data_IF_893906347409
#
_entry.id   IF_893906347409
#
_cell.length_a   1.000
_cell.length_b   1.000
_cell.length_c   1.000
_cell.angle_alpha   90.00
_cell.angle_beta   90.00
_cell.angle_gamma   90.00
#
_symmetry.space_group_name_H-M   'P 1'
#
loop_
_entity.id
_entity.type
_entity.pdbx_description
1 polymer ?
#
# COMPACT_ATOMS: atom_id res chain seq x y z
N UNK A 1 -5.75 26.21 -25.32
CA UNK A 1 -4.94 25.41 -24.86
C UNK A 1 -5.42 23.91 -25.50
N UNK A 2 -4.75 23.00 -26.42
CA UNK A 2 -5.33 22.14 -27.02
C UNK A 2 -5.99 20.67 -26.46
N UNK A 3 -6.68 19.67 -26.39
CA UNK A 3 -6.59 18.85 -25.34
C UNK A 3 -5.70 18.25 -25.20
N UNK A 4 -5.06 17.76 -26.59
CA UNK A 4 -3.41 16.71 -26.72
C UNK A 4 -2.34 17.92 -25.80
N UNK A 5 -2.37 19.08 -25.81
CA UNK A 5 -1.61 19.77 -24.66
C UNK A 5 -1.68 19.38 -23.44
N UNK A 6 -3.03 20.07 -22.87
CA UNK A 6 -3.47 19.44 -21.31
C UNK A 6 -3.51 17.90 -20.99
N UNK A 7 -3.55 16.89 -21.89
CA UNK A 7 -3.27 15.84 -21.08
C UNK A 7 -2.30 15.50 -21.56
N UNK A 8 -1.57 15.85 -22.38
CA UNK A 8 -0.08 15.13 -22.51
C UNK A 8 1.11 14.73 -21.19
N UNK A 9 0.61 15.76 -20.63
CA UNK A 9 1.83 15.57 -19.17
C UNK A 9 1.32 14.27 -18.35
N UNK A 10 0.18 13.75 -18.28
CA UNK A 10 -0.64 12.99 -17.49
C UNK A 10 -0.97 11.50 -18.22
N UNK A 11 0.01 11.57 -19.49
CA UNK A 11 -0.17 10.02 -20.23
C UNK A 11 0.69 8.82 -19.58
N UNK A 12 2.18 9.26 -19.12
CA UNK A 12 3.03 8.16 -18.57
C UNK A 12 2.61 7.51 -17.29
N UNK A 13 1.58 8.88 -16.17
CA UNK A 13 0.67 8.41 -15.09
C UNK A 13 -0.30 7.39 -15.51
N UNK A 14 -0.95 7.87 -16.12
CA UNK A 14 -2.21 6.87 -17.02
C UNK A 14 -1.89 5.80 -17.06
N UNK A 15 -0.44 5.43 -18.21
CA UNK A 15 -0.30 4.07 -18.70
C UNK A 15 0.37 3.26 -17.02
N UNK A 16 1.47 4.21 -16.65
CA UNK A 16 1.19 3.36 -14.95
C UNK A 16 0.15 2.71 -14.18
N UNK A 17 -0.98 4.06 -14.04
CA UNK A 17 -2.37 3.21 -13.80
C UNK A 17 -2.67 2.13 -14.37
N UNK A 18 -2.93 1.94 -15.86
CA UNK A 18 -3.37 1.31 -16.63
C UNK A 18 -2.90 -0.40 -16.25
N UNK A 19 -1.80 -0.63 -15.94
CA UNK A 19 -0.72 -1.28 -16.04
C UNK A 19 -0.89 -2.01 -14.83
N UNK A 20 -1.20 -0.90 -13.59
CA UNK A 20 -1.96 -1.92 -12.19
C UNK A 20 -2.92 -2.31 -12.17
N UNK A 21 -4.21 -1.67 -13.00
CA UNK A 21 -5.78 -1.95 -13.05
C UNK A 21 -5.52 -3.27 -13.87
N UNK A 22 -4.57 -3.53 -15.07
CA UNK A 22 -5.20 -4.54 -16.26
C UNK A 22 -4.10 -5.77 -16.17
N UNK A 23 -3.43 -5.69 -15.04
CA UNK A 23 -2.26 -6.45 -14.68
C UNK A 23 -1.15 -6.68 -15.47
N UNK A 24 -1.03 -6.51 -16.65
CA UNK A 24 0.25 -6.41 -17.57
C UNK A 24 -0.05 -5.13 -18.73
N UNK A 25 1.74 -5.33 -18.94
CA UNK A 25 2.04 -3.76 -19.74
C UNK A 25 1.20 -3.63 -21.16
N UNK A 26 1.20 -4.69 -21.94
CA UNK A 26 0.75 -5.06 -23.06
C UNK A 26 -0.84 -4.68 -22.74
N UNK A 27 -1.58 -4.96 -22.28
CA UNK A 27 -3.02 -5.09 -21.77
C UNK A 27 -3.40 -3.26 -21.29
N UNK A 28 -2.71 -2.69 -20.28
CA UNK A 28 -2.29 -1.43 -20.30
C UNK A 28 -2.57 -0.26 -21.25
N UNK A 29 -0.99 -0.76 -21.91
CA UNK A 29 -0.85 0.56 -22.85
C UNK A 29 -2.03 0.15 -24.15
N UNK A 30 -2.28 -1.21 -24.25
CA UNK A 30 -3.49 -1.22 -25.65
C UNK A 30 -4.92 0.00 -25.40
N UNK A 31 -5.11 -0.15 -23.63
CA UNK A 31 -6.41 0.49 -23.37
C UNK A 31 -6.22 1.98 -23.36
N UNK A 32 -5.15 2.68 -22.65
CA UNK A 32 -4.41 3.58 -23.06
C UNK A 32 -4.68 4.22 -24.18
N UNK A 33 -3.90 3.44 -25.45
CA UNK A 33 -4.07 3.69 -26.89
C UNK A 33 -5.57 4.19 -27.32
N UNK A 34 -6.38 3.04 -27.08
CA UNK A 34 -8.01 3.02 -27.63
C UNK A 34 -8.58 4.36 -26.90
N UNK A 35 -8.09 4.70 -25.71
CA UNK A 35 -8.30 5.87 -25.13
C UNK A 35 -8.08 7.18 -25.89
N UNK A 36 -6.77 7.39 -26.28
CA UNK A 36 -6.39 8.58 -26.44
C UNK A 36 -6.70 8.18 -28.29
N UNK A 37 -6.94 7.08 -29.06
CA UNK A 37 -7.64 7.58 -30.43
C UNK A 37 -9.46 7.78 -30.21
N UNK A 38 -9.97 7.57 -28.98
CA UNK A 38 -11.39 8.18 -29.35
C UNK A 38 -11.40 9.28 -28.62
N UNK A 39 -10.93 10.17 -27.56
CA UNK A 39 -10.21 11.59 -28.10
C UNK A 39 -9.89 12.28 -29.37
N UNK A 40 -9.27 11.61 -30.16
CA UNK A 40 -9.12 12.37 -31.61
C UNK A 40 -9.69 12.06 -32.46
N UNK A 41 -11.25 11.26 -32.34
CA UNK A 41 -11.78 10.65 -33.40
C UNK A 41 -13.38 11.49 -32.51
N UNK A 42 -13.06 11.61 -31.84
CA UNK A 42 -14.69 12.02 -30.85
C UNK A 42 -14.21 13.28 -29.96
N UNK A 43 -13.66 14.34 -30.23
CA UNK A 43 -13.06 15.73 -28.74
C UNK A 43 -14.19 15.58 -27.89
N UNK A 44 -15.37 15.41 -28.49
CA UNK A 44 -16.53 15.82 -27.21
C UNK A 44 -16.87 14.82 -26.36
N UNK A 45 -16.18 13.75 -26.49
CA UNK A 45 -16.34 12.58 -25.09
C UNK A 45 -15.76 13.20 -24.45
N UNK A 46 -14.27 13.75 -24.57
CA UNK A 46 -13.75 14.61 -23.48
C UNK A 46 -14.26 15.38 -22.64
N UNK A 47 -14.61 15.29 -21.22
CA UNK A 47 -15.39 16.31 -20.07
C UNK A 47 -14.25 17.43 -20.05
N UNK A 48 -14.12 18.47 -20.73
CA UNK A 48 -13.40 19.74 -20.83
C UNK A 48 -14.01 20.79 -19.56
N UNK A 49 -14.85 20.18 -18.73
CA UNK A 49 -15.18 21.36 -17.74
C UNK A 49 -14.69 20.91 -16.37
N UNK A 50 -13.94 19.71 -16.52
CA UNK A 50 -13.11 19.17 -15.33
C UNK A 50 -11.64 19.29 -15.57
N UNK A 51 -10.69 18.89 -14.31
CA UNK A 51 -9.45 18.95 -14.78
C UNK A 51 -8.75 18.32 -15.52
N UNK A 52 -8.22 18.35 -16.83
CA UNK A 52 -7.35 17.38 -17.16
C UNK A 52 -7.07 16.32 -16.99
N UNK A 53 -6.73 16.13 -15.72
CA UNK A 53 -6.11 14.62 -15.18
C UNK A 53 -7.24 13.59 -14.81
N UNK A 54 -8.15 14.80 -14.41
CA UNK A 54 -9.12 14.20 -13.98
C UNK A 54 -10.08 13.10 -14.73
N UNK A 55 -10.63 14.28 -16.05
CA UNK A 55 -11.32 13.95 -17.11
C UNK A 55 -10.64 12.64 -17.93
N UNK A 56 -9.33 12.60 -18.08
CA UNK A 56 -8.58 12.17 -18.67
C UNK A 56 -8.95 10.38 -18.50
N UNK A 57 -8.64 10.00 -16.90
CA UNK A 57 -9.01 9.07 -16.01
C UNK A 57 -10.02 8.58 -16.14
N UNK A 58 -11.29 9.53 -16.12
CA UNK A 58 -12.74 9.24 -16.07
C UNK A 58 -12.88 8.68 -17.03
N UNK A 59 -12.80 9.47 -18.33
CA UNK A 59 -12.77 8.35 -19.87
C UNK A 59 -11.93 7.25 -20.24
N UNK A 60 -10.92 7.18 -19.85
CA UNK A 60 -10.06 5.36 -19.30
C UNK A 60 -11.40 4.72 -19.10
N UNK A 61 -11.09 4.98 -17.64
CA UNK A 61 -11.95 3.55 -16.30
C UNK A 61 -13.52 3.72 -17.39
N UNK A 62 -13.89 4.50 -18.03
CA UNK A 62 -15.17 4.38 -18.80
C UNK A 62 -15.36 3.99 -19.84
N UNK A 63 -14.08 3.40 -20.37
CA UNK A 63 -13.80 2.79 -21.59
C UNK A 63 -13.58 1.35 -21.38
N UNK A 64 -12.75 1.38 -20.26
CA UNK A 64 -12.58 0.25 -19.74
C UNK A 64 -13.37 -0.94 -19.07
N UNK A 65 -14.48 -0.28 -18.54
CA UNK A 65 -15.39 -0.88 -18.13
C UNK A 65 -16.61 -1.24 -18.54
N UNK A 66 -17.08 -0.54 -20.31
CA UNK A 66 -17.49 -1.51 -21.14
C UNK A 66 -17.15 -2.12 -22.02
N UNK A 67 -16.11 -2.98 -21.82
CA UNK A 67 -15.25 -3.92 -22.31
C UNK A 67 -15.83 -5.63 -21.14
N UNK A 68 -16.98 -6.07 -21.83
CA UNK A 68 -17.23 -7.60 -20.98
C UNK A 68 -16.40 -7.88 -20.07
N UNK A 69 -15.90 -8.39 -21.09
CA UNK A 69 -14.13 -9.36 -20.34
C UNK A 69 -13.67 -8.59 -18.68
N UNK A 70 -13.48 -7.38 -18.84
CA UNK A 70 -13.30 -6.75 -17.46
C UNK A 70 -14.13 -6.73 -16.48
N UNK A 71 -15.46 -6.94 -16.81
CA UNK A 71 -16.27 -7.05 -15.64
C UNK A 71 -16.53 -8.61 -14.66
N UNK A 72 -15.84 -9.40 -15.65
CA UNK A 72 -15.58 -10.65 -14.99
C UNK A 72 -13.86 -11.02 -14.81
N UNK A 73 -13.18 -10.51 -14.19
CA UNK A 73 -11.95 -10.56 -14.34
C UNK A 73 -12.03 -11.16 -13.00
N UNK A 74 -11.94 -13.24 -13.43
CA UNK A 74 -11.02 -13.83 -13.02
C UNK A 74 -9.58 -13.32 -12.50
N UNK A 75 -8.82 -13.86 -11.23
CA UNK A 75 -8.05 -13.16 -10.90
C UNK A 75 -6.70 -14.02 -12.40
N UNK A 76 -6.20 -12.43 -13.11
CA UNK A 76 -5.25 -13.53 -14.39
C UNK A 76 -4.48 -14.43 -13.93
N UNK A 77 -4.21 -15.60 -14.27
CA UNK A 77 -3.43 -15.89 -14.38
C UNK A 77 -1.72 -15.31 -14.58
N UNK A 78 -1.38 -15.16 -13.36
CA UNK A 78 0.23 -14.37 -13.46
C UNK A 78 0.96 -15.88 -13.63
N UNK A 79 2.30 -15.86 -15.10
CA UNK A 79 3.09 -15.89 -14.81
C UNK A 79 3.84 -15.27 -13.20
N UNK A 80 4.52 -15.71 -12.79
CA UNK A 80 5.45 -15.29 -12.03
C UNK A 80 5.96 -13.62 -11.25
N UNK A 81 4.91 -13.14 -11.49
CA UNK A 81 5.31 -11.69 -11.81
C UNK A 81 4.49 -10.91 -10.27
N UNK A 82 5.48 -10.70 -9.55
CA UNK A 82 5.05 -9.84 -8.45
C UNK A 82 3.91 -10.38 -7.11
N UNK A 83 3.58 -10.22 -6.13
CA UNK A 83 2.83 -10.54 -5.44
C UNK A 83 2.08 -9.77 -4.84
N UNK A 84 2.48 -8.12 -5.06
CA UNK A 84 1.61 -6.86 -5.57
C UNK A 84 0.56 -6.81 -6.21
N UNK A 85 0.40 -7.82 -7.30
CA UNK A 85 -0.19 -7.84 -8.69
C UNK A 85 -1.16 -9.35 -8.79
N UNK A 86 -0.90 -10.06 -7.85
CA UNK A 86 -2.13 -10.93 -6.77
C UNK A 86 -3.05 -10.35 -5.68
N UNK A 87 -2.02 -8.94 -4.85
CA UNK A 87 -2.96 -8.86 -4.16
C UNK A 87 -4.09 -7.63 -4.41
N UNK A 88 -3.53 -6.99 -5.37
CA UNK A 88 -4.71 -5.93 -6.52
C UNK A 88 -5.37 -6.97 -7.40
N UNK A 89 -5.27 -8.10 -7.62
CA UNK A 89 -6.32 -8.94 -8.32
C UNK A 89 -7.30 -9.43 -7.26
N UNK A 90 -6.78 -9.62 -6.03
CA UNK A 90 -7.85 -10.02 -5.48
C UNK A 90 -9.19 -8.99 -4.92
N UNK A 91 -8.48 -7.90 -4.72
CA UNK A 91 -9.70 -6.39 -4.46
C UNK A 91 -10.74 -6.68 -5.55
N UNK A 92 -11.91 -6.45 -4.62
CA UNK A 92 -13.03 -6.17 -5.79
C UNK A 92 -12.48 -5.17 -6.80
N UNK A 93 -13.22 -5.40 -7.73
CA UNK A 93 -12.99 -3.65 -8.83
C UNK A 93 -13.52 -2.82 -8.56
N UNK A 94 -14.76 -2.02 -7.98
CA UNK A 94 -14.57 -0.84 -7.64
C UNK A 94 -13.48 -0.21 -6.56
N UNK A 95 -13.01 -1.61 -5.33
CA UNK A 95 -12.53 -0.65 -4.38
C UNK A 95 -10.80 -0.75 -4.93
N UNK A 96 -10.28 -1.53 -5.59
CA UNK A 96 -9.41 -1.58 -6.43
C UNK A 96 -9.16 -0.73 -7.17
N UNK A 97 -9.74 0.06 -7.87
CA UNK A 97 -9.93 1.41 -8.87
C UNK A 97 -10.05 2.68 -8.13
N UNK A 98 -10.61 2.62 -6.96
CA UNK A 98 -10.47 3.91 -5.81
C UNK A 98 -9.40 3.68 -5.27
N UNK A 99 -8.58 2.72 -4.90
CA UNK A 99 -7.53 2.33 -4.30
C UNK A 99 -6.42 2.74 -5.05
N UNK A 100 -5.95 2.14 -6.34
CA UNK A 100 -4.92 2.90 -7.50
C UNK A 100 -5.66 4.48 -7.79
N UNK A 101 -6.23 5.11 -7.39
CA UNK A 101 -6.31 6.18 -7.64
C UNK A 101 -5.77 7.10 -6.62
N UNK A 102 -6.31 6.69 -5.61
CA UNK A 102 -5.96 7.41 -4.00
C UNK A 102 -4.24 6.61 -4.19
N UNK A 103 -3.72 6.00 -4.08
CA UNK A 103 -2.44 5.76 -3.65
C UNK A 103 -1.55 5.56 -4.53
N UNK A 104 -1.61 5.61 -5.88
CA UNK A 104 -0.77 5.37 -7.10
C UNK A 104 -0.50 6.64 -7.83
N UNK A 105 -1.86 7.54 -8.08
CA UNK A 105 -1.79 8.30 -8.46
C UNK A 105 -2.45 9.61 -7.72
N UNK A 106 -2.12 9.54 -6.54
CA UNK A 106 -2.24 10.98 -5.36
C UNK A 106 -3.38 11.75 -6.11
N UNK A 107 -5.07 11.12 -6.00
CA UNK A 107 -6.46 11.58 -6.33
C UNK A 107 -6.91 11.70 -5.31
N UNK A 108 -7.54 13.27 -5.05
CA UNK A 108 -8.47 13.57 -3.45
C UNK A 108 -9.82 12.67 -3.85
N UNK A 109 -10.09 12.60 -2.80
CA UNK A 109 -11.46 12.22 -2.53
C UNK A 109 -12.71 12.23 -3.72
N UNK A 110 -12.74 13.63 -3.57
CA UNK A 110 -13.11 14.33 -4.55
C UNK A 110 -13.67 14.44 -6.10
N UNK A 111 -12.20 14.12 -6.31
CA UNK A 111 -11.35 13.99 -7.74
C UNK A 111 -11.73 12.27 -8.05
N UNK A 112 -11.25 11.12 -7.00
CA UNK A 112 -12.00 10.02 -7.60
C UNK A 112 -13.70 9.82 -7.32
N UNK A 113 -13.97 10.74 -6.71
CA UNK A 113 -15.58 10.44 -6.94
C UNK A 113 -16.08 11.15 -8.37
N UNK A 114 -15.54 12.56 -8.99
CA UNK A 114 -15.56 12.41 -10.29
C UNK A 114 -15.15 11.54 -10.98
N UNK A 115 -14.05 10.95 -10.77
CA UNK A 115 -13.33 9.85 -11.85
C UNK A 115 -13.90 8.67 -11.90
N UNK A 116 -14.58 8.19 -10.65
CA UNK A 116 -15.84 7.21 -10.42
C UNK A 116 -17.14 7.05 -10.83
N UNK A 117 -17.83 8.67 -11.28
CA UNK A 117 -19.27 8.86 -11.24
C UNK A 117 -20.00 8.74 -10.00
N UNK A 118 -19.17 8.68 -8.44
CA UNK A 118 -20.06 8.36 -7.53
C UNK A 118 -20.32 9.81 -6.70
N UNK A 119 -20.48 9.56 -5.22
CA UNK A 119 -20.20 10.60 -4.50
C UNK A 119 -19.46 10.18 -3.60
N UNK A 120 -18.63 11.93 -2.82
CA UNK A 120 -17.55 11.43 -1.99
C UNK A 120 -17.62 10.77 -1.18
N UNK A 121 -19.07 10.79 -0.03
CA UNK A 121 -18.99 9.26 0.89
C UNK A 121 -19.02 7.92 -0.35
N UNK A 122 -19.39 7.59 -1.17
CA UNK A 122 -19.37 6.40 -1.71
C UNK A 122 -17.28 6.45 -2.44
N UNK A 123 -16.63 7.09 -2.60
CA UNK A 123 -15.40 7.40 -2.80
C UNK A 123 -14.74 6.87 -1.91
N UNK A 124 -14.92 7.46 -0.56
CA UNK A 124 -14.61 7.09 1.13
C UNK A 124 -14.80 5.96 1.18
N UNK A 125 -16.12 5.18 1.08
CA UNK A 125 -16.43 3.92 1.52
C UNK A 125 -15.78 2.87 0.80
N UNK A 126 -15.29 3.12 -0.69
CA UNK A 126 -14.60 2.42 -1.98
C UNK A 126 -13.09 2.10 -1.04
N UNK A 127 -12.78 3.44 -0.96
CA UNK A 127 -10.93 3.31 -0.62
C UNK A 127 -10.93 2.56 0.85
N UNK A 128 -11.84 2.71 1.69
CA UNK A 128 -11.78 1.74 3.22
C UNK A 128 -12.04 0.35 2.93
N UNK A 129 -12.83 0.32 2.16
CA UNK A 129 -13.20 -1.16 1.22
C UNK A 129 -11.97 -2.09 0.68
N UNK A 130 -11.45 -1.48 0.07
CA UNK A 130 -10.03 -1.82 -0.70
C UNK A 130 -9.29 -1.93 0.76
N UNK A 131 -8.96 -1.17 1.25
CA UNK A 131 -8.23 -1.34 2.92
C UNK A 131 -8.31 -2.27 3.62
N UNK A 132 -9.23 -2.61 3.37
CA UNK A 132 -10.19 -3.95 4.39
C UNK A 132 -9.99 -5.05 3.43
N UNK A 133 -10.15 -5.13 2.73
CA UNK A 133 -9.69 -6.34 1.64
C UNK A 133 -8.41 -6.79 1.00
N UNK A 134 -7.62 -5.75 1.36
CA UNK A 134 -5.79 -6.04 1.70
C UNK A 134 -5.53 -6.46 2.74
N UNK A 135 -6.54 -6.02 3.44
CA UNK A 135 -5.77 -6.52 5.47
C UNK A 135 -5.87 -8.00 5.58
N UNK A 136 -7.47 -8.34 4.54
CA UNK A 136 -8.15 -9.54 5.07
C UNK A 136 -6.71 -10.90 4.47
N UNK A 137 -6.55 -10.34 3.21
CA UNK A 137 -5.25 -11.25 2.50
C UNK A 137 -3.78 -11.19 3.11
N UNK A 138 -3.31 -10.39 4.02
CA UNK A 138 -1.87 -10.09 4.05
C UNK A 138 -2.10 -9.81 6.28
N UNK A 139 -3.54 -10.98 6.66
CA UNK A 139 -3.13 -11.01 8.04
C UNK A 139 -2.03 -11.61 8.40
N UNK A 140 -1.78 -11.12 9.37
CA UNK A 140 -0.22 -11.30 10.21
C UNK A 140 0.21 -11.90 11.70
N UNK A 141 0.98 -12.29 11.50
CA UNK A 141 1.63 -12.08 13.15
C UNK A 141 2.32 -11.27 13.23
N UNK A 142 1.54 -10.09 14.79
CA UNK A 142 2.76 -9.01 15.16
C UNK A 142 3.21 -8.99 16.29
N UNK A 143 4.53 -8.57 16.68
CA UNK A 143 5.12 -8.31 17.88
C UNK A 143 5.31 -6.93 18.03
N UNK A 144 4.99 -6.26 18.81
CA UNK A 144 5.20 -5.53 19.21
C UNK A 144 5.93 -4.71 20.67
N UNK A 145 7.15 -3.99 20.61
CA UNK A 145 8.05 -3.97 21.36
C UNK A 145 7.50 -2.92 21.78
N UNK A 146 7.52 -2.33 22.95
CA UNK A 146 6.69 -1.29 23.98
C UNK A 146 6.39 -1.43 25.48
N UNK A 147 7.22 -0.90 25.84
CA UNK A 147 7.59 -0.88 27.53
C UNK A 147 6.28 0.02 28.20
N UNK A 148 5.60 1.11 28.10
CA UNK A 148 4.42 2.07 27.85
C UNK A 148 3.11 1.77 27.40
N UNK A 149 2.12 0.48 28.85
CA UNK A 149 1.25 0.09 28.58
C UNK A 149 0.10 0.99 27.39
N UNK A 150 -0.43 2.14 27.93
CA UNK A 150 -1.31 2.60 26.97
C UNK A 150 -0.84 2.98 25.71
N UNK A 151 0.34 3.06 25.18
CA UNK A 151 0.81 3.11 23.78
C UNK A 151 1.21 1.85 23.16
N UNK A 152 1.32 0.59 23.59
CA UNK A 152 1.15 -1.06 23.64
C UNK A 152 -0.36 -1.26 23.30
N UNK A 153 -1.13 -0.72 24.21
CA UNK A 153 -2.65 -1.06 23.76
C UNK A 153 -3.63 -0.53 22.82
N UNK A 154 -2.89 1.02 22.60
CA UNK A 154 -3.29 1.67 21.37
C UNK A 154 -2.84 1.06 19.89
N UNK A 155 -1.64 0.90 19.53
CA UNK A 155 -1.23 0.02 18.87
C UNK A 155 -1.49 -1.42 18.56
N UNK A 156 -1.86 -2.15 19.34
CA UNK A 156 -2.48 -3.39 19.92
C UNK A 156 -3.80 -3.14 18.87
N UNK A 157 -4.59 -2.37 19.34
CA UNK A 157 -5.90 -1.83 18.72
C UNK A 157 -6.20 -1.51 17.47
N UNK A 158 -5.19 -0.65 17.12
CA UNK A 158 -4.90 -0.58 15.40
C UNK A 158 -4.44 -1.91 14.77
N UNK A 159 -3.36 -2.38 15.49
CA UNK A 159 -3.33 -3.47 14.44
C UNK A 159 -4.61 -4.41 14.39
N UNK A 160 -5.43 -4.76 15.29
CA UNK A 160 -6.61 -5.41 15.37
C UNK A 160 -7.39 -5.54 14.87
N UNK A 161 -7.76 -3.72 14.27
CA UNK A 161 -8.73 -3.15 13.58
C UNK A 161 -8.22 -3.47 11.88
N UNK A 162 -7.23 -3.75 11.53
CA UNK A 162 -6.55 -3.86 10.43
C UNK A 162 -6.80 -5.14 10.05
N UNK A 163 -7.45 -6.00 10.58
CA UNK A 163 -7.35 -7.88 10.93
C UNK A 163 -5.89 -8.77 11.06
N UNK A 164 -4.64 -7.83 11.77
CA UNK A 164 -3.89 -8.69 12.15
C UNK A 164 -3.50 -9.41 13.88
N UNK A 165 -2.88 -10.38 13.83
CA UNK A 165 -3.25 -10.73 14.99
C UNK A 165 -1.57 -10.40 15.83
N UNK A 166 -1.83 -9.77 17.28
CA UNK A 166 -1.07 -9.00 18.47
C UNK A 166 -0.56 -10.51 18.76
N UNK A 167 0.35 -10.84 18.91
CA UNK A 167 0.94 -12.41 19.18
C UNK A 167 1.42 -12.46 20.83
N UNK A 168 2.28 -11.21 20.99
CA UNK A 168 3.01 -10.53 22.14
C UNK A 168 3.22 -9.63 21.63
N UNK A 169 2.73 -8.67 23.48
CA UNK A 169 3.62 -7.11 23.38
C UNK A 169 4.93 -7.45 24.53
N UNK A 170 6.02 -7.10 23.93
CA UNK A 170 7.36 -7.20 25.05
C UNK A 170 7.39 -5.76 25.26
N UNK A 171 7.98 -5.95 26.20
CA UNK A 171 8.43 -4.81 27.40
C UNK A 171 9.65 -4.33 27.33
N UNK A 172 10.62 -5.24 27.32
CA UNK A 172 12.47 -5.76 27.32
C UNK A 172 12.75 -6.38 25.75
N UNK A 173 14.26 -5.83 25.57
CA UNK A 173 14.83 -6.61 25.00
C UNK A 173 14.54 -7.99 24.92
N UNK A 174 15.02 -8.67 25.87
CA UNK A 174 14.84 -10.01 26.63
C UNK A 174 13.67 -10.56 25.92
N UNK A 175 12.58 -10.01 26.74
CA UNK A 175 11.23 -10.60 25.82
C UNK A 175 10.87 -10.58 24.46
N UNK A 176 11.44 -9.86 23.96
CA UNK A 176 11.24 -9.32 22.11
C UNK A 176 11.38 -10.64 21.76
N UNK A 177 13.10 -10.89 22.00
CA UNK A 177 14.11 -11.89 21.24
C UNK A 177 13.37 -13.06 21.68
N UNK A 178 13.08 -13.52 22.97
CA UNK A 178 12.53 -14.47 23.33
C UNK A 178 11.01 -15.09 22.34
N UNK A 179 10.16 -13.86 22.43
CA UNK A 179 8.39 -13.92 22.05
C UNK A 179 9.15 -14.23 20.22
N UNK A 180 10.21 -13.74 19.55
CA UNK A 180 10.56 -13.60 18.08
C UNK A 180 11.02 -15.07 18.25
N UNK A 181 11.42 -16.02 18.72
CA UNK A 181 12.13 -17.15 18.49
C UNK A 181 11.04 -18.17 19.23
N UNK A 182 10.36 -17.69 19.66
CA UNK A 182 9.08 -18.75 20.02
C UNK A 182 8.02 -19.30 19.15
N UNK A 183 7.89 -17.80 18.14
CA UNK A 183 6.84 -17.55 17.11
C UNK A 183 7.14 -16.71 16.17
N UNK A 184 8.02 -17.14 15.15
CA UNK A 184 8.64 -16.08 14.12
C UNK A 184 7.30 -15.24 13.85
N UNK A 185 7.73 -13.73 13.78
CA UNK A 185 6.42 -12.73 13.66
C UNK A 185 6.41 -12.56 12.11
N UNK A 186 5.40 -12.05 11.58
CA UNK A 186 5.58 -11.18 10.46
C UNK A 186 5.41 -9.73 10.23
N UNK A 187 5.31 -9.48 10.91
CA UNK A 187 5.61 -7.85 11.37
C UNK A 187 6.40 -7.63 13.18
N UNK A 188 7.27 -6.52 12.81
CA UNK A 188 7.62 -5.97 14.05
C UNK A 188 7.38 -4.93 14.14
N UNK A 189 6.39 -3.96 15.42
CA UNK A 189 6.44 -2.46 15.63
C UNK A 189 7.09 -2.17 16.93
N UNK A 190 8.16 -1.54 17.20
CA UNK A 190 9.39 -1.18 18.14
C UNK A 190 9.42 -0.17 18.53
N UNK A 191 9.33 0.24 19.46
CA UNK A 191 9.55 1.44 20.50
C UNK A 191 11.14 1.11 20.09
N UNK A 192 11.80 2.26 20.29
CA UNK A 192 13.27 2.59 20.44
C UNK A 192 13.67 2.64 21.47
N UNK A 193 13.25 3.02 22.34
CA UNK A 193 13.69 3.71 23.93
C UNK A 193 12.82 2.62 24.59
N UNK A 194 13.53 1.99 25.38
CA UNK A 194 12.76 0.98 26.70
C UNK A 194 12.82 1.49 27.64
N UNK A 195 11.57 1.58 28.84
CA UNK A 195 11.88 2.26 30.15
C UNK A 195 12.78 1.41 30.98
N UNK A 196 13.21 0.36 31.18
CA UNK A 196 14.12 -0.66 31.98
C UNK A 196 15.72 0.14 31.22
N UNK A 197 15.56 0.69 30.30
CA UNK A 197 17.38 1.02 29.52
C UNK A 197 17.74 0.16 28.57
N UNK A 198 17.11 -0.77 28.52
CA UNK A 198 17.25 -2.07 27.42
C UNK A 198 16.72 -0.97 25.93
N UNK A 199 17.24 -1.39 24.92
CA UNK A 199 17.19 -0.91 23.32
C UNK A 199 16.28 -1.84 22.66
N UNK A 200 14.98 -1.57 22.13
CA UNK A 200 14.15 -1.82 20.76
C UNK A 200 14.90 -1.54 19.87
N UNK A 201 15.60 -1.14 19.22
CA UNK A 201 16.62 -1.20 18.27
C UNK A 201 17.55 -2.39 18.30
N UNK A 202 18.47 -2.81 19.61
CA UNK A 202 19.01 -3.56 20.06
C UNK A 202 18.51 -5.18 19.63
N UNK A 203 16.90 -5.23 20.25
CA UNK A 203 16.59 -6.72 19.94
C UNK A 203 16.05 -6.30 18.98
N UNK A 204 15.31 -5.74 17.63
CA UNK A 204 15.05 -5.62 16.68
C UNK A 204 16.64 -6.22 15.39
N UNK A 205 17.58 -6.31 15.99
CA UNK A 205 18.76 -6.11 15.49
C UNK A 205 19.37 -7.49 15.96
N UNK A 206 18.96 -7.90 16.97
CA UNK A 206 19.75 -9.53 16.99
C UNK A 206 18.49 -10.14 16.49
N UNK A 207 16.80 -10.06 16.31
CA UNK A 207 16.02 -10.82 15.62
C UNK A 207 15.90 -11.02 14.09
N UNK A 208 16.69 -9.76 13.77
CA UNK A 208 16.88 -9.48 12.18
C UNK A 208 17.96 -10.47 11.49
N UNK A 209 19.18 -10.41 12.65
CA UNK A 209 20.45 -11.82 12.49
C UNK A 209 19.82 -12.88 12.21
N UNK A 210 19.16 -13.57 12.81
CA UNK A 210 18.28 -15.02 12.85
C UNK A 210 16.80 -15.10 11.69
N UNK A 211 16.32 -13.83 11.33
CA UNK A 211 15.11 -13.89 10.32
C UNK A 211 14.77 -12.92 9.97
N UNK A 212 14.22 -12.92 8.49
CA UNK A 212 13.92 -11.61 7.92
C UNK A 212 12.72 -11.36 8.59
N UNK A 213 12.26 -9.73 8.57
CA UNK A 213 10.21 -9.63 8.84
C UNK A 213 10.69 -8.37 8.88
N UNK A 214 9.82 -7.62 8.24
CA UNK A 214 9.69 -6.17 8.07
C UNK A 214 9.59 -5.36 9.58
N UNK A 215 10.09 -4.46 9.64
CA UNK A 215 10.14 -3.57 10.87
C UNK A 215 9.46 -2.21 10.88
N UNK A 216 8.73 -1.85 11.44
CA UNK A 216 8.55 -0.48 11.87
C UNK A 216 8.58 0.06 13.39
N UNK A 217 10.04 0.92 13.28
CA UNK A 217 10.34 1.61 14.12
C UNK A 217 8.97 2.93 15.06
N UNK A 218 8.75 2.81 15.61
CA UNK A 218 7.99 4.13 16.88
C UNK A 218 9.03 4.55 18.00
N UNK A 219 9.20 6.45 17.52
CA UNK A 219 9.92 7.05 18.15
C UNK A 219 9.63 8.23 18.78
N UNK A 220 9.83 9.09 19.98
CA UNK A 220 9.99 10.40 20.07
C UNK A 220 10.78 11.16 19.02
N UNK A 221 11.90 10.75 18.48
CA UNK A 221 13.23 11.02 18.63
C UNK A 221 13.15 10.24 17.08
N UNK A 222 12.90 11.06 15.90
CA UNK A 222 13.59 10.48 14.41
C UNK A 222 14.39 10.45 13.85
N UNK A 223 15.34 12.13 14.37
CA UNK A 223 16.30 12.73 13.85
C UNK A 223 17.57 12.17 14.23
N UNK A 224 17.12 10.84 15.39
CA UNK A 224 18.72 10.60 15.83
C UNK A 224 18.62 9.26 14.88
N UNK A 225 17.68 8.38 14.05
CA UNK A 225 18.03 7.56 13.13
C UNK A 225 17.79 7.91 11.36
N UNK A 226 17.49 9.06 11.17
CA UNK A 226 17.69 9.73 9.87
C UNK A 226 18.96 10.37 9.70
N UNK A 227 20.28 10.23 9.41
CA UNK A 227 21.49 10.32 10.18
C UNK A 227 22.09 10.72 8.55
N UNK A 228 22.12 9.50 7.60
CA UNK A 228 22.20 9.49 6.58
C UNK A 228 23.67 8.72 6.33
N UNK A 229 24.08 8.35 7.45
CA UNK A 229 24.98 7.35 7.93
C UNK A 229 24.82 5.64 8.17
N UNK A 230 23.74 5.05 8.51
CA UNK A 230 23.90 4.19 8.55
C UNK A 230 22.47 3.40 7.66
N UNK A 231 22.22 1.77 7.79
CA UNK A 231 21.30 1.75 6.99
C UNK A 231 19.83 2.56 7.79
N UNK A 232 19.28 3.18 7.24
CA UNK A 232 18.22 4.12 7.58
C UNK A 232 17.24 3.05 7.60
N UNK A 233 16.08 3.22 8.66
CA UNK A 233 14.77 2.45 9.31
C UNK A 233 13.98 2.36 7.78
N UNK A 234 13.59 1.79 7.17
CA UNK A 234 12.14 1.87 6.13
C UNK A 234 11.10 2.69 5.98
N UNK A 235 10.95 1.78 7.55
CA UNK A 235 9.77 2.39 8.22
C UNK A 235 9.54 2.89 9.32
N UNK A 236 9.28 4.04 9.72
CA UNK A 236 9.11 5.17 10.78
C UNK A 236 8.31 5.44 11.31
N UNK A 237 7.38 5.88 12.32
CA UNK A 237 6.27 6.78 12.67
C UNK A 237 6.79 7.61 13.91
N UNK A 238 6.37 8.09 14.17
CA UNK A 238 6.84 9.68 15.14
C UNK A 238 5.83 9.61 16.17
N UNK A 239 6.20 9.59 17.17
CA UNK A 239 5.32 10.26 18.61
C UNK A 239 4.97 11.35 18.56
N UNK A 240 3.81 11.94 19.03
CA UNK A 240 2.53 11.21 18.85
C UNK A 240 2.26 11.01 17.38
N UNK A 241 1.50 9.78 17.54
CA UNK A 241 1.11 9.52 15.77
C UNK A 241 -0.60 9.24 15.72
N UNK A 242 -1.13 9.87 15.02
CA UNK A 242 -2.62 9.83 14.47
C UNK A 242 -2.59 7.85 14.31
N UNK A 243 -4.09 7.34 14.22
CA UNK A 243 -4.38 6.01 13.43
C UNK A 243 -4.31 6.16 12.22
N UNK A 244 -4.34 6.40 11.61
CA UNK A 244 -4.17 6.75 10.21
C UNK A 244 -3.06 6.55 9.71
N UNK A 245 -2.05 7.27 10.34
CA UNK A 245 -0.98 7.21 9.81
C UNK A 245 -0.15 5.76 10.51
N UNK A 246 -0.16 5.33 11.80
CA UNK A 246 -0.21 4.07 11.56
C UNK A 246 -0.88 3.23 10.86
N UNK A 247 -1.87 2.78 10.45
CA UNK A 247 -2.47 1.79 9.86
C UNK A 247 -2.28 2.15 8.26
N UNK A 248 -1.32 3.42 7.94
CA UNK A 248 -0.98 3.47 6.96
C UNK A 248 0.67 2.86 6.40
N UNK A 249 1.28 3.50 7.18
CA UNK A 249 3.01 2.77 7.31
C UNK A 249 2.67 1.05 7.47
N UNK A 250 1.78 1.03 8.33
CA UNK A 250 1.73 -0.97 8.58
C UNK A 250 1.23 -1.62 7.53
N UNK A 251 0.51 -0.99 6.31
CA UNK A 251 -0.09 -1.69 5.34
C UNK A 251 1.25 -1.27 3.81
N UNK A 252 1.63 -0.27 4.25
CA UNK A 252 2.54 -0.44 3.49
C UNK A 252 4.23 -1.28 3.44
N UNK A 253 4.32 -1.39 5.15
CA UNK A 253 5.61 -2.12 5.22
C UNK A 253 5.24 -3.60 5.04
N UNK A 254 3.91 -3.69 5.24
CA UNK A 254 3.47 -5.13 4.59
C UNK A 254 3.62 -5.39 2.76
N UNK A 255 3.16 -4.44 2.14
CA UNK A 255 2.82 -4.60 0.79
C UNK A 255 4.16 -4.75 0.45
N UNK A 256 5.53 -3.86 0.96
CA UNK A 256 6.90 -4.08 0.11
C UNK A 256 7.37 -4.72 0.69
N UNK A 257 7.39 -5.28 1.83
CA UNK A 257 8.50 -6.37 2.09
C UNK A 257 8.03 -7.81 1.32
N UNK A 258 6.86 -8.85 0.92
CA UNK A 258 6.76 -9.40 -0.28
C UNK A 258 7.18 -8.96 -1.71
N UNK A 259 7.55 -7.77 -2.31
CA UNK A 259 8.51 -7.64 -3.14
C UNK A 259 9.79 -7.56 -2.58
N UNK A 260 10.70 -8.19 -1.70
CA UNK A 260 11.50 -8.19 -1.68
C UNK A 260 11.91 -9.79 -1.28
N UNK A 261 11.50 -10.45 -0.20
CA UNK A 261 11.55 -11.91 -0.27
C UNK A 261 11.63 -12.60 -1.99
N UNK A 262 11.00 -11.59 -2.60
CA UNK A 262 10.86 -12.66 -4.04
C UNK A 262 12.11 -12.12 -5.24
N UNK A 263 12.19 -11.37 -5.01
CA UNK A 263 13.99 -11.12 -5.81
C UNK A 263 15.17 -12.15 -4.90
N UNK A 264 15.20 -11.67 -3.70
CA UNK A 264 16.50 -12.97 -2.94
C UNK A 264 15.83 -14.45 -3.04
N UNK A 265 15.24 -15.36 -3.46
CA UNK A 265 14.06 -16.53 -3.59
C UNK A 265 14.67 -16.72 -5.52
N UNK A 266 14.83 -16.02 -6.08
CA UNK A 266 15.48 -15.57 -7.51
C UNK A 266 16.57 -15.58 -7.93
N UNK A 267 17.24 -14.95 -6.69
CA UNK A 267 19.01 -14.85 -6.68
C UNK A 267 19.38 -16.32 -6.39
N UNK A 268 18.67 -16.59 -5.70
CA UNK A 268 19.41 -17.84 -4.82
C UNK A 268 19.69 -19.46 -5.60
N UNK A 269 18.47 -19.47 -6.76
CA UNK A 269 18.23 -20.38 -7.31
C UNK A 269 18.50 -20.74 -9.07
N UNK A 270 19.55 -19.46 -9.09
CA UNK A 270 20.29 -19.21 -10.61
C UNK A 270 21.92 -19.70 -10.70
#
# INVERSE_FOLDING_TARGET
MSISDSIAPHIPFLRRFARALCGTQAAGDAYVAATLEAILADPDCFDAELDPKVALYKLFLRSWRNVPLNNHVDPPTFGAESGANRNLAAISLEPRMAFLLSAVESFSRTEIAQVLDCSDAKAAELIERAGREISEQIRTSVLIIEDEPLIALDIQTLVEQLGHDVTTIARTHTEAVRAALKRRPGLILADIQLADGSSGLDAVNEILGTQEVPVIFITAFPERFLTGQAPEPAFLITKPFSADSVKAVISQALFFDRKSQKTVAKATAG
#
